data_IF_415229269725
#
_entry.id   IF_415229269725
#
_cell.length_a   1.000
_cell.length_b   1.000
_cell.length_c   1.000
_cell.angle_alpha   90.00
_cell.angle_beta   90.00
_cell.angle_gamma   90.00
#
_symmetry.space_group_name_H-M   'P 1'
#
loop_
_entity.id
_entity.type
_entity.pdbx_description
1 polymer ?
#
# COMPACT_ATOMS: atom_id res chain seq x y z
N UNK A 1 -13.19 6.26 7.26
CA UNK A 1 -12.16 4.80 8.44
C UNK A 1 -12.59 3.64 7.80
N UNK A 2 -12.10 2.25 7.25
CA UNK A 2 -12.48 0.98 6.97
C UNK A 2 -12.09 0.32 7.99
N UNK A 3 -12.94 -0.67 8.56
CA UNK A 3 -12.89 -1.14 9.62
C UNK A 3 -11.81 -2.59 9.46
N UNK A 4 -11.20 -2.83 7.96
CA UNK A 4 -10.60 -3.93 7.66
C UNK A 4 -9.22 -3.08 6.92
N UNK A 5 -9.22 -2.28 6.52
CA UNK A 5 -8.16 -1.46 5.78
C UNK A 5 -7.26 -0.60 6.44
N UNK A 6 -6.22 -1.06 7.04
CA UNK A 6 -5.06 0.20 7.64
C UNK A 6 -4.12 0.40 7.03
N UNK A 7 -4.31 1.72 6.14
CA UNK A 7 -3.73 2.51 5.06
C UNK A 7 -3.39 4.11 5.60
N UNK A 8 -1.79 4.27 5.44
CA UNK A 8 -1.21 5.98 5.92
C UNK A 8 -0.58 6.07 4.95
N UNK A 9 0.44 7.35 5.13
CA UNK A 9 1.17 8.18 4.20
C UNK A 9 2.24 8.88 5.03
N UNK A 10 3.40 8.99 5.20
CA UNK A 10 4.27 9.40 5.29
C UNK A 10 5.05 10.26 4.89
N UNK A 11 5.73 11.26 5.40
CA UNK A 11 6.71 12.15 4.19
C UNK A 11 7.80 12.12 5.75
N UNK A 12 9.24 12.11 5.11
CA UNK A 12 10.39 12.68 6.07
C UNK A 12 11.58 13.12 4.83
N UNK A 13 12.44 14.14 5.08
CA UNK A 13 13.67 14.29 4.22
C UNK A 13 13.26 14.14 2.65
N UNK A 14 12.19 14.54 1.82
CA UNK A 14 12.20 14.26 0.53
C UNK A 14 11.04 12.90 0.99
N UNK A 15 11.41 11.97 0.88
CA UNK A 15 11.23 10.32 0.84
C UNK A 15 9.48 10.63 1.52
N UNK A 16 8.56 9.85 0.68
CA UNK A 16 7.36 9.67 0.87
C UNK A 16 6.97 7.94 1.03
N UNK A 17 6.93 7.74 2.50
CA UNK A 17 6.27 5.53 2.80
C UNK A 17 4.48 6.07 2.52
N UNK A 18 4.32 5.23 1.76
CA UNK A 18 2.70 4.84 1.12
C UNK A 18 2.59 3.24 1.99
N UNK A 19 2.16 2.80 2.77
CA UNK A 19 1.36 1.75 3.31
C UNK A 19 -0.05 1.38 3.50
N UNK A 20 -0.64 0.24 2.76
CA UNK A 20 -1.45 -0.50 3.02
C UNK A 20 -1.46 -1.82 3.78
N UNK A 21 -2.42 -2.29 4.68
CA UNK A 21 -2.72 -3.71 5.25
C UNK A 21 -4.15 -3.97 4.74
N UNK A 22 -4.27 -5.18 4.75
CA UNK A 22 -5.66 -5.56 4.83
C UNK A 22 -5.57 -6.56 6.19
N UNK A 23 -6.38 -5.88 6.88
CA UNK A 23 -6.29 -6.23 8.54
C UNK A 23 -7.65 -7.89 8.61
N UNK A 24 -8.38 -8.86 7.30
CA UNK A 24 -9.30 -9.39 7.48
C UNK A 24 -8.92 -10.56 6.33
N UNK A 25 -9.69 -11.76 6.56
CA UNK A 25 -9.22 -12.91 6.33
C UNK A 25 -10.43 -12.69 4.77
N UNK A 26 -11.31 -11.44 4.64
CA UNK A 26 -11.57 -11.23 2.94
C UNK A 26 -10.73 -10.63 2.39
N UNK A 27 -10.52 -10.70 0.76
CA UNK A 27 -10.40 -9.63 0.40
C UNK A 27 -10.91 -8.30 0.28
N UNK A 28 -10.30 -6.92 0.11
CA UNK A 28 -10.54 -5.57 0.36
C UNK A 28 -9.75 -4.68 -0.74
N UNK A 29 -11.03 -3.91 -1.39
CA UNK A 29 -10.84 -3.38 -2.42
C UNK A 29 -10.07 -1.65 -1.96
N UNK A 30 -8.94 -1.21 -2.39
CA UNK A 30 -8.21 -0.36 -1.71
C UNK A 30 -8.24 0.35 -3.10
N UNK A 31 -8.57 2.12 -2.47
CA UNK A 31 -8.21 2.76 -3.77
C UNK A 31 -7.31 4.03 -3.35
N UNK A 32 -6.04 4.23 -3.51
CA UNK A 32 -5.00 5.53 -3.18
C UNK A 32 -5.56 6.69 -3.65
N UNK A 33 -5.65 8.18 -3.47
CA UNK A 33 -5.58 8.83 -4.22
C UNK A 33 -4.09 9.02 -5.36
N UNK A 34 -4.92 9.16 -6.36
CA UNK A 34 -3.21 9.06 -7.48
C UNK A 34 -2.16 9.21 -7.34
N UNK A 35 -1.10 8.69 -7.74
CA UNK A 35 -0.11 9.28 -7.29
C UNK A 35 0.96 9.30 -8.15
N UNK A 36 2.11 10.43 -8.34
CA UNK A 36 2.60 10.83 -9.30
C UNK A 36 4.59 9.90 -9.12
N UNK A 37 5.47 9.69 -9.81
CA UNK A 37 7.04 9.89 -9.49
C UNK A 37 7.36 8.05 -9.77
N UNK A 38 8.47 8.08 -9.33
CA UNK A 38 8.99 6.73 -9.34
C UNK A 38 8.66 6.02 -7.75
N UNK A 39 8.17 5.07 -7.60
CA UNK A 39 7.91 4.54 -6.76
C UNK A 39 8.45 3.13 -6.45
N UNK A 40 8.93 2.42 -5.68
CA UNK A 40 9.20 1.23 -5.28
C UNK A 40 9.00 0.74 -3.93
N UNK A 41 8.74 -0.84 -4.08
CA UNK A 41 8.31 -1.56 -3.39
C UNK A 41 9.64 -1.98 -2.21
N UNK A 42 9.44 -1.23 -0.58
CA UNK A 42 10.03 -1.69 0.28
C UNK A 42 9.87 -2.80 0.95
N UNK A 43 8.23 -3.00 1.53
CA UNK A 43 8.23 -4.66 2.08
C UNK A 43 6.44 -4.74 1.74
N UNK A 44 6.81 -5.96 1.32
CA UNK A 44 5.67 -6.96 1.22
C UNK A 44 5.54 -8.00 1.67
N UNK A 45 4.70 -8.69 2.49
CA UNK A 45 4.12 -10.46 2.49
C UNK A 45 3.85 -10.96 1.66
N UNK A 46 3.43 -10.61 0.63
CA UNK A 46 3.88 -11.78 -1.08
C UNK A 46 4.75 -11.24 -1.55
N UNK A 47 4.44 -12.10 -2.73
CA UNK A 47 5.33 -11.74 -3.77
C UNK A 47 5.14 -11.22 -5.05
N UNK A 48 4.07 -11.58 -5.42
CA UNK A 48 3.34 -11.06 -6.51
C UNK A 48 3.08 -9.50 -6.01
N UNK A 49 3.16 -8.03 -6.48
CA UNK A 49 3.01 -7.08 -5.94
C UNK A 49 3.31 -5.92 -7.07
N UNK A 50 2.35 -4.79 -7.13
CA UNK A 50 2.71 -3.47 -7.87
C UNK A 50 3.85 -3.31 -7.32
N UNK A 51 4.47 -2.61 -8.58
CA UNK A 51 5.92 -1.41 -7.75
C UNK A 51 5.41 -0.49 -7.36
N UNK A 52 4.19 0.05 -7.23
CA UNK A 52 3.80 1.44 -7.14
C UNK A 52 2.62 1.14 -6.72
N UNK A 53 1.90 2.28 -5.39
CA UNK A 53 0.88 2.45 -5.08
C UNK A 53 -0.41 2.68 -6.27
N UNK A 54 -1.67 1.44 -6.48
CA UNK A 54 -2.40 1.85 -7.46
C UNK A 54 -4.01 0.88 -6.73
N UNK A 55 -4.69 1.30 -7.56
CA UNK A 55 -6.39 0.08 -6.99
C UNK A 55 -6.06 -1.10 -7.19
N UNK A 56 -6.38 -1.81 -6.11
CA UNK A 56 -5.61 -3.20 -5.58
C UNK A 56 -6.86 -3.65 -4.90
N UNK A 57 -6.96 -5.01 -5.33
CA UNK A 57 -8.11 -6.17 -4.69
C UNK A 57 -7.10 -6.51 -3.55
N UNK A 58 -6.84 -6.36 -2.70
CA UNK A 58 -5.53 -6.94 -1.47
C UNK A 58 -6.54 -8.11 -1.20
N UNK A 59 -5.71 -9.15 -0.98
CA UNK A 59 -5.22 -10.62 -0.46
C UNK A 59 -6.06 -10.58 0.95
N UNK A 60 -6.15 -11.86 1.62
CA UNK A 60 -6.38 -11.58 3.10
C UNK A 60 -4.92 -11.41 3.65
N UNK A 61 -4.99 -10.77 4.89
CA UNK A 61 -3.86 -10.66 5.11
C UNK A 61 -2.44 -9.60 4.33
N UNK A 62 -3.08 -9.55 3.38
CA UNK A 62 -2.17 -8.60 2.63
C UNK A 62 -1.36 -7.44 3.04
N UNK A 63 -0.30 -6.86 2.90
CA UNK A 63 0.40 -5.30 3.12
C UNK A 63 1.68 -5.65 2.67
N UNK A 64 1.99 -4.09 2.38
CA UNK A 64 2.68 -3.62 1.34
C UNK A 64 3.17 -2.21 1.65
N UNK A 65 4.10 -1.84 1.88
CA UNK A 65 4.75 -0.59 1.79
C UNK A 65 5.87 -0.45 0.65
N UNK A 66 4.94 0.96 0.16
CA UNK A 66 6.06 1.77 -1.55
C UNK A 66 6.53 2.62 -0.65
N UNK A 67 7.94 3.43 -0.74
CA UNK A 67 8.07 4.29 -0.86
C UNK A 67 8.80 4.91 -2.16
N UNK A 68 9.12 6.49 -2.10
CA UNK A 68 9.38 7.54 -3.23
C UNK A 68 10.43 7.98 -3.11
N UNK A 69 10.99 8.09 -3.30
CA UNK A 69 12.44 9.73 -3.04
C UNK A 69 11.91 11.04 -3.72
#
# INVERSE_FOLDING_TARGET
DHPSLWCYRRQWQGQTLMVVANLSHARQQWQPVPVEGAWRVALSNYEEVPFRPDTLLLRPFEAIWWVQE
#
